data_IF_473502998434
#
_entry.id   IF_473502998434
#
_cell.length_a   1.000
_cell.length_b   1.000
_cell.length_c   1.000
_cell.angle_alpha   90.00
_cell.angle_beta   90.00
_cell.angle_gamma   90.00
#
_symmetry.space_group_name_H-M   'P 1'
#
loop_
_entity.id
_entity.type
_entity.pdbx_description
1 polymer ?
#
# COMPACT_ATOMS: atom_id res chain seq x y z
N UNK A 1 -1.21 1.57 -16.23
CA UNK A 1 -1.31 0.49 -15.38
C UNK A 1 -0.08 0.62 -13.87
N UNK A 2 -0.62 0.71 -12.91
CA UNK A 2 0.76 0.99 -12.21
C UNK A 2 -0.04 -0.39 -11.07
N UNK A 3 1.53 -0.76 -10.68
CA UNK A 3 1.37 -1.92 -9.40
C UNK A 3 1.66 -1.83 -8.08
N UNK A 4 1.19 -1.93 -6.73
CA UNK A 4 2.04 -1.52 -5.73
C UNK A 4 2.26 -3.25 -5.05
N UNK A 5 3.66 -3.06 -4.71
CA UNK A 5 4.36 -3.77 -3.45
C UNK A 5 3.65 -3.96 -2.43
N UNK A 6 2.55 -4.80 -1.71
CA UNK A 6 1.71 -5.01 -0.92
C UNK A 6 2.53 -6.06 0.40
N UNK A 7 3.92 -6.47 -0.10
CA UNK A 7 4.43 -7.50 0.75
C UNK A 7 6.15 -7.59 0.24
N UNK A 8 6.71 -7.34 1.39
CA UNK A 8 8.58 -7.07 1.42
C UNK A 8 8.84 -8.49 0.53
N UNK A 9 9.42 -8.19 -0.66
CA UNK A 9 10.54 -9.68 -1.23
C UNK A 9 11.84 -9.17 -1.77
N UNK A 10 12.65 -10.10 -2.20
CA UNK A 10 13.78 -10.10 -2.10
C UNK A 10 13.91 -10.86 -4.03
N UNK A 11 14.71 -10.34 -4.33
CA UNK A 11 14.55 -11.04 -6.06
C UNK A 11 16.24 -10.41 -6.44
N UNK A 12 16.92 -11.06 -7.61
CA UNK A 12 18.34 -10.91 -7.88
C UNK A 12 19.25 -10.03 -6.80
N UNK A 13 18.98 -10.10 -5.74
CA UNK A 13 19.81 -9.20 -4.45
C UNK A 13 18.84 -7.67 -4.37
N UNK A 14 17.98 -7.51 -4.98
CA UNK A 14 16.83 -6.36 -4.84
C UNK A 14 16.17 -6.61 -3.70
N UNK A 15 15.71 -5.31 -2.61
CA UNK A 15 14.91 -5.47 -1.70
C UNK A 15 13.98 -4.84 -2.00
N UNK A 16 12.59 -5.09 -1.95
CA UNK A 16 11.47 -4.32 -2.63
C UNK A 16 10.70 -4.53 -1.45
N UNK A 17 10.09 -3.14 -1.06
CA UNK A 17 9.42 -2.62 0.46
C UNK A 17 8.07 -2.79 -0.23
N UNK A 18 7.18 -2.75 1.07
CA UNK A 18 5.89 -2.47 0.86
C UNK A 18 5.49 -0.85 -0.07
N UNK A 19 4.83 -0.19 -0.53
CA UNK A 19 5.22 0.39 -1.27
C UNK A 19 5.12 1.26 -2.42
N UNK A 20 6.49 -0.23 -3.19
CA UNK A 20 7.43 0.03 -4.18
C UNK A 20 6.03 0.28 -5.28
N UNK A 21 6.48 0.71 -6.39
CA UNK A 21 5.84 0.50 -7.72
C UNK A 21 6.02 0.29 -9.19
N UNK A 22 5.16 -0.83 -9.59
CA UNK A 22 5.77 -1.46 -10.83
C UNK A 22 5.06 -0.72 -11.88
N UNK A 23 5.65 -0.60 -12.93
CA UNK A 23 4.56 0.00 -14.35
C UNK A 23 4.57 -0.59 -15.33
N UNK A 24 3.57 -0.56 -16.52
CA UNK A 24 3.31 -1.38 -17.27
C UNK A 24 4.56 -1.87 -18.30
N UNK A 25 5.55 -1.52 -17.89
CA UNK A 25 6.89 -1.78 -18.50
C UNK A 25 6.88 -2.85 -18.32
N UNK A 26 6.50 -3.56 -16.66
CA UNK A 26 7.11 -4.76 -16.44
C UNK A 26 6.24 -5.61 -16.02
N UNK A 27 5.22 -6.05 -17.22
CA UNK A 27 3.95 -7.07 -17.58
C UNK A 27 4.50 -8.45 -17.24
N UNK A 28 5.91 -8.83 -17.48
CA UNK A 28 6.00 -10.45 -17.12
C UNK A 28 6.23 -10.52 -15.63
N UNK A 29 6.74 -9.63 -15.39
CA UNK A 29 6.97 -9.61 -13.64
C UNK A 29 5.83 -9.26 -12.72
N UNK A 30 4.69 -8.41 -13.38
CA UNK A 30 3.72 -8.49 -12.54
C UNK A 30 2.86 -9.54 -12.40
N UNK A 31 2.68 -10.19 -13.78
CA UNK A 31 2.46 -11.52 -13.84
C UNK A 31 2.71 -12.92 -12.83
N UNK A 32 3.99 -12.90 -12.89
CA UNK A 32 4.80 -13.60 -11.88
C UNK A 32 4.38 -13.81 -10.11
N UNK A 33 4.71 -12.28 -10.63
CA UNK A 33 4.19 -11.72 -8.78
C UNK A 33 2.93 -11.88 -8.11
N UNK A 34 2.05 -12.22 -8.91
CA UNK A 34 0.47 -12.79 -8.74
C UNK A 34 0.48 -13.45 -7.99
N UNK A 35 -0.40 -13.91 -7.27
CA UNK A 35 -0.51 -15.07 -6.34
C UNK A 35 -0.97 -16.33 -7.34
N UNK A 36 -1.01 -16.25 -8.22
CA UNK A 36 -1.52 -17.35 -9.16
C UNK A 36 -0.27 -17.99 -9.72
N UNK A 37 0.82 -17.15 -10.48
CA UNK A 37 1.76 -17.70 -10.55
C UNK A 37 3.40 -17.47 -10.08
N UNK A 38 3.05 -17.29 -8.93
CA UNK A 38 4.21 -16.98 -8.01
C UNK A 38 4.52 -18.21 -6.90
N UNK A 39 5.55 -18.64 -6.45
CA UNK A 39 5.84 -19.97 -5.57
C UNK A 39 5.88 -19.64 -3.97
N UNK A 40 5.32 -18.39 -3.82
CA UNK A 40 4.97 -18.23 -2.46
C UNK A 40 3.42 -18.29 -2.05
N UNK A 41 2.59 -18.46 -3.59
CA UNK A 41 1.15 -18.67 -3.27
C UNK A 41 0.77 -17.15 -2.56
N UNK A 42 1.09 -16.30 -2.43
CA UNK A 42 0.39 -15.14 -1.82
C UNK A 42 0.58 -13.80 -2.81
N UNK A 43 0.05 -13.24 -2.76
CA UNK A 43 -0.24 -11.59 -3.05
C UNK A 43 1.25 -10.73 -3.28
N UNK A 44 1.80 -10.82 -3.98
CA UNK A 44 3.01 -9.76 -3.96
C UNK A 44 3.02 -8.53 -4.37
N UNK A 45 1.63 -8.62 -4.82
CA UNK A 45 1.67 -7.24 -5.76
C UNK A 45 0.26 -6.95 -5.87
N UNK A 46 -0.22 -6.14 -6.08
CA UNK A 46 -1.46 -5.23 -6.54
C UNK A 46 -1.81 -4.09 -7.45
N UNK A 47 -2.72 -4.56 -8.43
CA UNK A 47 -3.07 -3.18 -9.60
C UNK A 47 -3.28 -2.11 -8.33
N UNK A 48 -2.71 -0.92 -9.00
CA UNK A 48 -3.45 0.26 -8.78
C UNK A 48 -4.15 0.71 -9.65
N UNK A 49 -5.59 0.87 -9.51
CA UNK A 49 -6.58 1.64 -10.36
C UNK A 49 -6.21 3.19 -10.07
N UNK A 50 -5.98 3.98 -11.40
CA UNK A 50 -6.17 5.28 -11.36
C UNK A 50 -7.30 6.19 -11.55
N UNK A 51 -8.05 5.49 -10.38
CA UNK A 51 -9.75 5.69 -10.16
C UNK A 51 -9.50 6.44 -9.00
N UNK A 52 -9.33 7.98 -9.12
CA UNK A 52 -8.78 9.01 -8.08
C UNK A 52 -10.01 9.27 -7.59
N UNK A 53 -10.94 8.03 -7.12
CA UNK A 53 -12.40 8.58 -6.35
C UNK A 53 -13.16 7.82 -5.40
N UNK A 54 -12.57 6.37 -5.51
CA UNK A 54 -13.26 5.68 -4.65
C UNK A 54 -12.42 4.89 -3.22
N UNK A 55 -13.25 5.12 -1.96
CA UNK A 55 -12.99 5.30 -0.87
C UNK A 55 -11.13 5.50 -0.23
N UNK A 56 -11.04 6.61 0.24
CA UNK A 56 -10.43 6.68 1.20
C UNK A 56 -11.75 6.82 2.60
N UNK A 57 -12.29 6.05 2.86
CA UNK A 57 -12.76 6.09 3.92
C UNK A 57 -11.81 5.75 4.62
N UNK A 58 -11.20 7.08 5.30
CA UNK A 58 -10.47 7.39 6.51
C UNK A 58 -11.57 7.30 7.55
N UNK A 59 -12.06 6.22 8.40
CA UNK A 59 -12.43 6.15 9.41
C UNK A 59 -11.72 7.22 10.23
N UNK A 60 -12.49 8.49 10.19
CA UNK A 60 -12.00 9.57 10.96
C UNK A 60 -12.18 9.12 12.60
N UNK A 61 -11.09 9.47 13.11
CA UNK A 61 -10.51 9.21 14.50
C UNK A 61 -11.29 9.71 15.23
N UNK A 62 -12.75 8.57 16.32
CA UNK A 62 -13.32 9.46 17.65
C UNK A 62 -11.93 9.33 18.40
N UNK A 63 -11.73 10.48 18.55
CA UNK A 63 -11.21 11.12 19.82
C UNK A 63 -11.92 11.26 21.19
N UNK A 64 -11.86 10.18 21.93
CA UNK A 64 -12.66 10.01 23.16
C UNK A 64 -11.43 11.32 24.08
N UNK A 65 -13.00 11.70 24.68
CA UNK A 65 -12.51 12.64 26.09
C UNK A 65 -11.24 12.74 26.26
N UNK A 66 -10.90 13.92 26.84
CA UNK A 66 -10.34 14.33 27.94
C UNK A 66 -9.16 16.14 28.33
N UNK A 67 -10.03 16.97 28.44
CA UNK A 67 -9.49 17.86 29.09
C UNK A 67 -8.68 19.06 28.09
N UNK A 68 -9.45 20.32 28.26
CA UNK A 68 -8.45 21.82 27.90
C UNK A 68 -7.37 21.64 28.71
N UNK A 69 -6.42 22.25 29.53
CA UNK A 69 -5.23 22.26 30.05
C UNK A 69 -5.74 24.05 29.93
N UNK A 70 -6.05 24.37 31.45
CA UNK A 70 -6.56 26.18 31.77
C UNK A 70 -5.33 26.85 31.75
N UNK A 71 -5.45 27.37 30.63
CA UNK A 71 -4.32 28.65 30.74
C UNK A 71 -5.04 29.79 31.03
N UNK A 72 -3.94 30.45 32.01
CA UNK A 72 -4.17 31.77 32.65
C UNK A 72 -4.85 33.02 31.65
N UNK A 73 -6.06 33.48 32.49
CA UNK A 73 -6.59 34.93 31.96
C UNK A 73 -5.34 36.07 32.47
N UNK A 74 -5.40 36.84 31.65
CA UNK A 74 -4.71 37.99 31.94
C UNK A 74 -4.78 39.17 33.03
#
# INVERSE_FOLDING_TARGET
>A
MKYKVVYPFIEKGVKYWSGDIYTNKDKKRIKELSTENNKLKKVLIKPIEADESKKASVETTKKVDGAPEEEKAK
#
